data_IF_223785417393
#
_entry.id   IF_223785417393
#
_cell.length_a   1.000
_cell.length_b   1.000
_cell.length_c   1.000
_cell.angle_alpha   90.00
_cell.angle_beta   90.00
_cell.angle_gamma   90.00
#
_symmetry.space_group_name_H-M   'P 1'
#
loop_
_entity.id
_entity.type
_entity.pdbx_description
1 polymer ?
#
# COMPACT_ATOMS: atom_id res chain seq x y z
N UNK A 1 -2.71 22.70 -48.92
CA UNK A 1 -3.93 22.00 -48.06
C UNK A 1 -2.70 22.52 -46.81
N UNK A 2 -3.48 23.09 -45.52
CA UNK A 2 -2.77 23.31 -44.32
C UNK A 2 -3.56 22.59 -43.52
N UNK A 3 -2.51 21.96 -42.74
CA UNK A 3 -2.94 20.68 -41.79
C UNK A 3 -3.25 21.83 -40.59
N UNK A 4 -4.00 21.48 -39.86
CA UNK A 4 -4.99 22.06 -38.90
C UNK A 4 -4.06 21.24 -37.34
N UNK A 5 -2.94 21.57 -36.80
CA UNK A 5 -2.81 20.65 -35.30
C UNK A 5 -3.93 20.59 -34.17
N UNK A 6 -4.64 19.55 -34.15
CA UNK A 6 -5.46 19.55 -33.22
C UNK A 6 -4.32 19.12 -31.97
N UNK A 7 -4.52 20.47 -30.68
CA UNK A 7 -4.19 20.34 -29.55
C UNK A 7 -4.26 19.17 -28.58
N UNK A 8 -3.21 18.68 -27.94
CA UNK A 8 -3.08 17.45 -27.02
C UNK A 8 -4.26 17.56 -25.83
N UNK A 9 -4.88 18.66 -25.67
CA UNK A 9 -5.70 18.43 -24.71
C UNK A 9 -6.97 17.43 -24.02
N UNK A 10 -7.19 16.42 -24.95
CA UNK A 10 -7.85 15.69 -24.81
C UNK A 10 -7.43 14.35 -23.81
N UNK A 11 -6.11 14.49 -23.97
CA UNK A 11 -5.56 13.25 -23.22
C UNK A 11 -5.44 13.49 -21.59
N UNK A 12 -5.45 14.72 -21.22
CA UNK A 12 -5.86 15.05 -19.96
C UNK A 12 -6.82 15.20 -19.25
N UNK A 13 -7.89 15.22 -19.77
CA UNK A 13 -9.29 14.79 -18.71
C UNK A 13 -9.77 13.81 -18.89
N UNK A 14 -9.53 13.20 -20.11
CA UNK A 14 -9.85 11.73 -20.60
C UNK A 14 -9.07 10.50 -19.29
N UNK A 15 -7.83 11.04 -18.50
CA UNK A 15 -6.91 10.23 -18.14
C UNK A 15 -7.44 10.52 -16.42
N UNK A 16 -8.58 11.61 -16.21
CA UNK A 16 -9.17 12.20 -14.89
C UNK A 16 -10.21 11.71 -15.12
N UNK A 17 -10.71 10.76 -15.90
CA UNK A 17 -12.40 10.35 -16.07
C UNK A 17 -12.42 8.49 -15.81
N UNK A 18 -10.83 8.36 -16.72
CA UNK A 18 -10.66 7.03 -16.91
C UNK A 18 -10.28 6.20 -15.45
N UNK A 19 -10.14 6.34 -14.46
CA UNK A 19 -9.67 5.79 -13.10
C UNK A 19 -8.51 5.65 -12.76
N UNK A 20 -7.49 6.79 -13.32
CA UNK A 20 -6.15 6.11 -13.40
C UNK A 20 -5.53 7.09 -12.70
N UNK A 21 -6.35 8.30 -12.18
CA UNK A 21 -5.35 9.08 -10.87
C UNK A 21 -5.57 8.35 -9.83
N UNK A 22 -4.77 8.38 -9.20
CA UNK A 22 -4.84 7.78 -7.44
C UNK A 22 -4.37 8.48 -6.56
N UNK A 23 -5.12 8.59 -5.52
CA UNK A 23 -5.26 9.31 -4.42
C UNK A 23 -4.55 9.16 -3.38
N UNK A 24 -3.85 9.85 -2.41
CA UNK A 24 -3.69 9.70 -1.38
C UNK A 24 -4.76 8.95 -0.53
N UNK A 25 -4.18 7.21 0.64
CA UNK A 25 -5.15 6.80 0.98
C UNK A 25 -4.25 6.05 2.20
N UNK A 26 -3.94 6.29 3.14
CA UNK A 26 -3.28 5.38 4.21
C UNK A 26 -4.11 4.96 5.17
N UNK A 27 -4.18 3.49 5.12
CA UNK A 27 -4.82 2.79 6.09
C UNK A 27 -4.12 1.12 5.95
N UNK A 28 -4.26 0.76 7.25
CA UNK A 28 -4.26 -0.32 7.38
C UNK A 28 -5.41 -1.70 6.67
N UNK A 29 -4.49 -2.61 5.56
CA UNK A 29 -4.79 -3.59 5.29
C UNK A 29 -4.43 -4.55 5.48
N UNK A 30 -5.63 -6.44 5.66
CA UNK A 30 -5.01 -7.51 5.63
C UNK A 30 -4.94 -8.21 4.39
N UNK A 31 -3.73 -8.87 4.30
CA UNK A 31 -3.42 -9.25 2.70
C UNK A 31 -3.57 -11.22 2.51
N UNK A 32 -3.86 -11.80 2.61
CA UNK A 32 -4.28 -13.26 2.12
C UNK A 32 -3.58 -13.72 0.79
N UNK A 33 -2.77 -14.10 0.62
CA UNK A 33 -2.16 -15.29 -1.14
C UNK A 33 -2.34 -16.13 -1.13
N UNK A 34 -1.82 -16.74 -2.19
CA UNK A 34 -2.46 -17.52 -2.72
C UNK A 34 -1.73 -19.13 -2.21
N UNK A 35 -0.54 -18.86 -1.47
CA UNK A 35 0.48 -19.77 -0.67
C UNK A 35 -0.51 -20.05 0.61
N UNK A 36 -1.47 -19.06 0.78
CA UNK A 36 -1.67 -19.60 2.10
C UNK A 36 -1.18 -18.12 3.28
N UNK A 37 -0.28 -17.63 3.15
CA UNK A 37 0.41 -16.68 3.91
C UNK A 37 -0.58 -15.55 4.37
N UNK A 38 -0.42 -15.23 4.92
CA UNK A 38 -1.25 -13.52 5.98
C UNK A 38 0.02 -12.79 6.34
N UNK A 39 -0.55 -11.50 6.13
CA UNK A 39 0.06 -10.06 6.74
C UNK A 39 -0.91 -8.82 6.74
N UNK A 40 -0.76 -8.37 7.62
CA UNK A 40 -0.78 -6.56 7.75
C UNK A 40 -0.30 -6.33 6.82
N UNK A 41 -0.63 -4.82 6.21
CA UNK A 41 0.24 -4.02 5.65
C UNK A 41 -0.10 -2.61 4.95
N UNK A 42 0.39 -1.71 5.01
CA UNK A 42 -0.65 -0.13 4.43
C UNK A 42 -0.74 -0.09 3.20
N UNK A 43 -2.01 0.24 3.04
CA UNK A 43 -2.14 1.17 1.30
C UNK A 43 -1.57 2.53 1.77
N UNK A 44 -0.98 3.06 0.65
CA UNK A 44 -0.34 4.14 0.37
C UNK A 44 -1.58 5.48 -0.67
N UNK A 45 -1.62 4.76 -2.09
CA UNK A 45 -2.50 5.56 -2.13
C UNK A 45 -3.00 4.26 -3.00
N UNK A 46 -4.67 4.50 -4.09
CA UNK A 46 -5.27 3.83 -4.47
C UNK A 46 -5.67 4.03 -5.58
N UNK A 47 -6.63 3.79 -6.77
CA UNK A 47 -7.35 4.15 -7.64
C UNK A 47 -8.44 2.64 -8.00
N UNK A 48 -9.17 2.96 -9.01
CA UNK A 48 -10.33 1.86 -9.41
C UNK A 48 -9.79 0.47 -9.66
N UNK A 49 -8.20 1.10 -10.49
CA UNK A 49 -7.43 -0.24 -11.17
C UNK A 49 -6.49 -0.68 -10.10
N UNK A 50 -6.59 -0.40 -8.66
CA UNK A 50 -5.31 -1.03 -8.08
C UNK A 50 -4.69 0.07 -7.07
N UNK A 51 -3.67 -0.56 -6.27
CA UNK A 51 -3.36 0.33 -5.13
C UNK A 51 -2.02 0.16 -4.93
N UNK A 52 -1.11 0.98 -4.03
CA UNK A 52 0.38 0.91 -3.94
C UNK A 52 -0.17 0.09 -1.96
N UNK A 53 0.89 -0.74 -2.05
CA UNK A 53 1.15 -1.37 -0.48
C UNK A 53 2.16 -1.52 -0.07
N UNK A 54 2.40 -0.83 0.99
CA UNK A 54 3.50 -0.86 2.17
C UNK A 54 3.40 -1.56 3.09
N UNK A 55 4.93 -2.15 3.22
CA UNK A 55 4.98 -3.65 4.17
C UNK A 55 4.98 -2.80 5.55
N UNK A 56 4.68 -3.26 6.80
CA UNK A 56 4.43 -3.03 8.11
C UNK A 56 5.64 -3.34 8.61
N UNK A 57 6.77 -4.04 8.23
CA UNK A 57 8.00 -3.80 8.87
C UNK A 57 8.65 -2.51 8.14
N UNK A 58 8.53 -1.73 9.61
CA UNK A 58 9.95 -0.49 9.86
C UNK A 58 11.06 -1.63 10.27
N UNK A 59 11.67 -1.20 9.17
CA UNK A 59 13.05 -1.41 9.66
C UNK A 59 13.45 -0.72 10.83
N UNK A 60 13.67 -1.14 11.93
CA UNK A 60 14.44 -1.21 12.88
C UNK A 60 16.01 -0.79 12.30
N UNK A 61 16.19 0.59 12.29
CA UNK A 61 17.18 1.35 11.80
C UNK A 61 18.37 0.40 12.98
N UNK A 62 19.15 0.16 12.49
CA UNK A 62 20.30 -0.53 12.81
C UNK A 62 21.11 0.44 14.31
N UNK A 63 20.71 0.12 15.47
CA UNK A 63 21.06 1.27 16.43
C UNK A 63 22.73 1.64 16.19
N UNK A 64 22.64 3.04 16.57
CA UNK A 64 24.21 3.43 16.15
C UNK A 64 25.35 2.89 17.01
N UNK A 65 26.12 2.17 16.16
CA UNK A 65 27.31 1.47 16.73
C UNK A 65 27.85 2.69 17.92
N UNK A 66 27.27 2.47 19.38
CA UNK A 66 27.79 3.08 20.30
C UNK A 66 29.16 1.98 20.18
N UNK A 67 30.20 2.52 20.67
CA UNK A 67 31.65 2.34 20.88
C UNK A 67 31.66 1.78 22.21
N UNK A 68 32.27 0.35 21.62
CA UNK A 68 32.47 -0.69 23.10
C UNK A 68 32.86 -0.13 24.42
N UNK A 69 32.06 -0.08 25.78
CA UNK A 69 32.82 0.08 26.87
C UNK A 69 32.33 -0.62 27.80
N UNK A 70 33.52 -1.24 28.24
CA UNK A 70 33.10 -2.54 29.30
C UNK A 70 32.55 -1.70 30.63
N UNK A 71 31.50 -2.60 31.22
CA UNK A 71 31.68 -3.29 32.71
C UNK A 71 30.50 -3.64 33.03
N UNK A 72 30.48 -5.49 33.18
CA UNK A 72 30.04 -6.32 34.14
C UNK A 72 28.81 -6.03 34.63
N UNK A 73 27.99 -6.89 34.92
CA UNK A 73 27.38 -8.13 36.08
C UNK A 73 26.07 -7.17 36.29
N UNK A 74 25.09 -7.99 36.92
CA UNK A 74 24.45 -9.54 36.38
C UNK A 74 22.81 -9.31 37.63
N UNK A 75 22.42 -10.55 36.98
CA UNK A 75 21.40 -11.27 37.60
C UNK A 75 20.12 -10.50 37.81
N UNK A 76 18.81 -11.12 37.34
CA UNK A 76 17.75 -11.51 37.75
C UNK A 76 16.82 -12.36 37.02
N UNK A 77 15.96 -13.44 37.39
CA UNK A 77 15.29 -14.14 36.34
C UNK A 77 13.85 -13.66 36.69
N UNK A 78 12.68 -13.17 35.65
CA UNK A 78 11.60 -13.06 35.42
C UNK A 78 11.00 -14.24 34.74
N UNK A 79 9.54 -14.39 35.17
CA UNK A 79 9.03 -15.98 34.77
C UNK A 79 8.43 -15.54 33.02
N UNK A 80 8.33 -16.91 32.43
CA UNK A 80 8.41 -16.70 30.82
C UNK A 80 6.86 -16.30 30.95
N UNK A 81 7.28 -15.00 30.40
CA UNK A 81 5.96 -14.14 29.94
C UNK A 81 5.72 -14.84 28.27
N UNK A 82 4.18 -15.20 28.22
CA UNK A 82 3.93 -16.26 27.23
C UNK A 82 4.28 -15.40 25.55
N UNK A 83 4.87 -16.44 25.14
CA UNK A 83 5.49 -15.62 24.04
C UNK A 83 4.57 -15.25 22.87
N UNK A 84 5.16 -13.49 22.72
CA UNK A 84 4.51 -13.26 21.87
C UNK A 84 4.58 -13.86 20.49
N UNK A 85 3.70 -13.95 19.36
CA UNK A 85 4.19 -14.32 18.47
C UNK A 85 5.33 -14.02 17.66
N UNK A 86 6.10 -14.61 17.46
CA UNK A 86 7.55 -14.45 16.64
C UNK A 86 7.18 -12.93 15.63
N UNK A 87 7.72 -11.87 15.07
CA UNK A 87 7.90 -11.37 14.01
C UNK A 87 7.77 -12.20 12.98
N UNK A 88 6.44 -12.60 12.04
CA UNK A 88 6.71 -12.54 11.06
C UNK A 88 7.72 -11.72 10.29
N UNK A 89 8.27 -11.90 10.14
CA UNK A 89 9.10 -11.54 8.52
C UNK A 89 8.71 -11.43 7.24
N UNK A 90 7.58 -10.35 7.22
CA UNK A 90 6.53 -10.15 5.97
C UNK A 90 7.52 -10.16 4.80
N UNK A 91 7.46 -11.92 4.90
CA UNK A 91 8.37 -11.74 3.12
C UNK A 91 8.23 -10.74 1.92
N UNK A 92 8.78 -10.64 1.23
CA UNK A 92 8.26 -9.84 -0.10
C UNK A 92 7.18 -10.60 -1.28
N UNK A 93 6.21 -10.43 -1.21
CA UNK A 93 5.12 -11.17 -2.44
C UNK A 93 6.00 -11.35 -4.02
N UNK A 94 5.79 -12.37 -4.52
CA UNK A 94 6.46 -12.61 -5.81
C UNK A 94 5.64 -11.96 -7.18
N UNK A 95 6.61 -11.49 -8.09
CA UNK A 95 5.82 -10.84 -9.02
C UNK A 95 4.56 -11.56 -9.85
N UNK A 96 3.43 -11.10 -10.02
CA UNK A 96 2.12 -12.02 -10.41
C UNK A 96 1.07 -12.68 -9.82
N UNK A 97 1.71 -12.50 -8.14
CA UNK A 97 1.68 -13.71 -7.43
C UNK A 97 -0.06 -12.76 -7.12
N UNK A 98 -1.28 -14.13 -6.19
CA UNK A 98 -2.40 -13.64 -6.39
C UNK A 98 -2.67 -12.73 -5.02
N UNK A 99 -3.15 -12.01 -4.66
CA UNK A 99 -3.39 -11.50 -2.95
C UNK A 99 -4.98 -10.88 -2.96
N UNK A 100 -5.74 -11.55 -1.96
CA UNK A 100 -6.73 -10.60 -1.17
C UNK A 100 -6.59 -9.92 -0.46
N UNK A 101 -6.83 -8.55 -0.92
CA UNK A 101 -6.73 -7.36 -0.02
C UNK A 101 -7.59 -7.22 0.55
N UNK A 102 -7.93 -6.93 1.96
CA UNK A 102 -9.02 -6.22 2.79
C UNK A 102 -9.17 -5.19 3.24
N UNK A 103 -9.36 -4.12 3.12
CA UNK A 103 -9.43 -2.72 3.95
C UNK A 103 -10.90 -2.15 4.77
N UNK A 104 -10.85 -1.46 5.47
CA UNK A 104 -11.83 -0.45 5.54
C UNK A 104 -11.76 1.19 5.19
N UNK A 105 -13.35 2.03 4.25
CA UNK A 105 -13.20 3.38 3.95
C UNK A 105 -13.60 4.22 5.26
N UNK A 106 -13.12 4.90 5.61
CA UNK A 106 -13.01 6.28 6.15
C UNK A 106 -14.73 6.60 6.44
N UNK A 107 -15.49 6.63 5.61
CA UNK A 107 -16.63 7.80 5.70
C UNK A 107 -17.48 6.53 5.90
N UNK A 108 -17.52 5.33 5.29
CA UNK A 108 -19.10 4.70 5.31
C UNK A 108 -19.18 3.46 5.48
N UNK A 109 -18.21 3.16 6.82
CA UNK A 109 -17.99 1.37 7.62
C UNK A 109 -17.83 0.33 6.58
N UNK A 110 -17.50 0.59 5.50
CA UNK A 110 -17.54 -0.21 4.49
C UNK A 110 -16.43 -0.81 4.59
N UNK A 111 -16.09 -2.78 4.51
CA UNK A 111 -14.84 -3.33 4.66
C UNK A 111 -15.28 -3.23 2.75
N UNK A 112 -13.64 -3.10 2.35
CA UNK A 112 -13.52 -3.66 0.72
C UNK A 112 -12.65 -4.90 0.55
N UNK A 113 -13.10 -5.85 0.12
CA UNK A 113 -12.40 -6.92 -0.41
C UNK A 113 -12.14 -7.01 -1.39
N UNK A 114 -10.56 -6.99 -2.06
CA UNK A 114 -10.55 -7.12 -3.40
C UNK A 114 -9.43 -7.94 -3.56
N UNK A 115 -9.59 -8.90 -4.72
CA UNK A 115 -8.59 -10.06 -5.57
C UNK A 115 -7.81 -9.09 -6.52
N UNK A 116 -6.47 -9.88 -6.45
CA UNK A 116 -5.73 -8.27 -7.11
C UNK A 116 -4.27 -9.65 -7.40
N UNK A 117 -3.38 -9.20 -8.18
CA UNK A 117 -1.92 -9.64 -8.96
C UNK A 117 -0.97 -8.68 -8.13
N UNK A 118 0.35 -8.80 -7.54
CA UNK A 118 1.16 -8.11 -7.69
C UNK A 118 2.13 -8.13 -9.04
N UNK A 119 1.52 -6.41 -9.42
CA UNK A 119 1.85 -6.07 -10.17
C UNK A 119 3.07 -5.58 -11.03
N UNK A 120 3.75 -5.11 -9.57
CA UNK A 120 5.55 -4.43 -9.60
C UNK A 120 5.65 -4.26 -8.00
N UNK A 121 7.24 -4.38 -8.02
CA UNK A 121 7.48 -4.60 -6.45
C UNK A 121 8.62 -3.47 -5.86
N UNK A 122 8.69 -2.98 -4.88
CA UNK A 122 9.28 -1.79 -4.67
C UNK A 122 10.56 -2.37 -3.05
N UNK A 123 11.22 -3.20 -3.57
CA UNK A 123 12.12 -4.41 -2.45
C UNK A 123 12.83 -2.91 -1.35
N UNK A 124 13.35 -1.36 -1.83
CA UNK A 124 13.85 -0.89 -0.87
C UNK A 124 13.39 0.66 -1.38
N UNK A 125 13.52 1.21 -0.19
CA UNK A 125 13.42 2.62 -0.30
C UNK A 125 14.32 3.50 -0.95
N UNK A 126 14.88 4.43 -1.79
CA UNK A 126 15.63 4.54 -2.15
C UNK A 126 15.77 6.30 -2.01
N UNK A 127 15.11 6.58 -1.29
CA UNK A 127 15.04 8.01 -0.23
C UNK A 127 14.28 7.98 0.75
N UNK A 128 14.72 8.30 2.02
CA UNK A 128 13.94 8.07 3.25
C UNK A 128 12.74 9.51 2.89
N UNK A 129 12.86 10.16 2.76
CA UNK A 129 11.36 11.21 2.59
C UNK A 129 10.77 11.17 1.94
N UNK A 130 11.26 11.02 0.48
CA UNK A 130 10.90 11.52 -0.63
C UNK A 130 10.35 10.47 -1.70
N UNK A 131 10.67 8.58 -1.24
CA UNK A 131 10.70 7.50 -1.88
C UNK A 131 9.14 7.04 -1.24
N UNK A 132 8.65 6.21 -2.07
CA UNK A 132 7.60 5.26 -1.47
C UNK A 132 8.33 4.59 -0.39
N UNK A 133 7.56 3.65 0.92
CA UNK A 133 8.42 2.80 1.28
C UNK A 133 8.53 1.45 1.00
N UNK A 134 8.88 0.75 1.54
CA UNK A 134 9.24 -1.13 0.97
C UNK A 134 7.90 -1.76 0.35
N UNK A 135 7.86 -1.74 -0.37
CA UNK A 135 6.37 -2.70 -0.79
C UNK A 135 6.10 -2.72 -1.96
N UNK A 136 4.90 -2.91 -2.72
CA UNK A 136 4.43 -3.71 -3.65
C UNK A 136 3.13 -3.03 -4.38
N UNK A 137 2.80 -2.60 -5.60
CA UNK A 137 1.61 -2.75 -6.17
C UNK A 137 0.75 -3.67 -6.88
N UNK A 138 -0.91 -3.31 -6.18
CA UNK A 138 -1.85 -4.81 -6.54
C UNK A 138 -2.52 -4.19 -7.62
N UNK A 139 -2.80 -4.94 -8.54
CA UNK A 139 -3.71 -4.46 -9.72
C UNK A 139 -5.01 -5.42 -9.43
N UNK A 140 -6.03 -4.45 -9.43
CA UNK A 140 -7.14 -5.21 -9.24
C UNK A 140 -7.67 -6.27 -10.04
N UNK A 141 -8.22 -7.39 -9.73
CA UNK A 141 -9.16 -8.34 -10.65
C UNK A 141 -10.39 -8.29 -9.92
N UNK A 142 -11.56 -8.24 -11.19
CA UNK A 142 -12.55 -8.82 -10.35
C UNK A 142 -13.63 -8.08 -9.51
N UNK A 143 -13.35 -7.01 -9.15
CA UNK A 143 -13.84 -6.16 -8.48
C UNK A 143 -15.66 -6.66 -8.41
N UNK A 144 -15.79 -6.33 -7.07
CA UNK A 144 -17.38 -6.58 -6.96
C UNK A 144 -18.38 -4.96 -7.56
N UNK A 145 -19.24 -5.10 -8.04
CA UNK A 145 -19.88 -3.74 -8.24
C UNK A 145 -19.69 -2.70 -7.36
N UNK A 146 -20.27 -3.62 -6.02
CA UNK A 146 -20.36 -2.47 -4.90
C UNK A 146 -18.92 -1.93 -4.41
N UNK A 147 -18.07 -3.00 -4.31
CA UNK A 147 -16.59 -2.75 -4.40
C UNK A 147 -16.15 -1.43 -4.85
N UNK A 148 -16.50 -1.56 -6.32
CA UNK A 148 -15.93 -0.36 -7.45
C UNK A 148 -16.69 0.74 -7.28
N UNK A 149 -18.12 0.52 -6.58
CA UNK A 149 -18.63 2.10 -6.29
C UNK A 149 -18.26 2.75 -5.53
N UNK A 150 -17.70 1.93 -4.16
CA UNK A 150 -16.63 2.40 -2.93
C UNK A 150 -15.65 3.18 -3.35
N UNK A 151 -14.58 2.77 -4.03
CA UNK A 151 -13.41 2.91 -4.36
C UNK A 151 -13.81 4.24 -5.02
N UNK A 152 -14.27 4.30 -5.99
CA UNK A 152 -14.71 4.86 -6.99
C UNK A 152 -15.11 6.61 -6.41
N UNK A 153 -15.90 6.84 -4.98
CA UNK A 153 -17.02 7.34 -4.59
C UNK A 153 -15.75 8.24 -3.19
N UNK A 154 -14.89 7.56 -3.19
CA UNK A 154 -13.37 8.03 -2.04
C UNK A 154 -12.92 8.56 -2.96
N UNK A 155 -12.38 8.08 -4.45
CA UNK A 155 -11.55 8.85 -5.82
C UNK A 155 -12.55 10.39 -5.55
N UNK A 156 -13.58 9.89 -6.42
CA UNK A 156 -14.27 11.29 -6.40
C UNK A 156 -14.39 12.43 -5.20
N UNK A 157 -14.81 11.67 -4.07
CA UNK A 157 -14.38 13.00 -3.03
C UNK A 157 -13.52 12.71 -2.58
N UNK A 158 -12.08 12.36 -2.93
CA UNK A 158 -10.79 13.26 -2.83
C UNK A 158 -10.27 14.07 -3.47
N UNK A 159 -10.75 14.13 -4.91
CA UNK A 159 -10.59 14.98 -5.65
C UNK A 159 -11.36 16.67 -5.87
N UNK A 160 -13.17 16.37 -5.44
CA UNK A 160 -13.30 17.23 -4.93
C UNK A 160 -13.18 18.09 -4.52
N UNK A 161 -12.80 17.65 -2.81
CA UNK A 161 -11.89 18.32 -1.74
C UNK A 161 -10.43 18.93 -2.17
N UNK A 162 -9.74 18.45 -3.62
CA UNK A 162 -8.65 18.33 -3.78
C UNK A 162 -8.43 19.39 -5.59
N UNK A 163 -9.11 20.35 -5.74
CA UNK A 163 -9.37 20.38 -7.40
C UNK A 163 -7.46 20.79 -8.10
N UNK A 164 -6.75 20.95 -6.86
CA UNK A 164 -5.64 21.34 -7.76
C UNK A 164 -4.44 19.73 -7.72
N UNK A 165 -4.86 18.42 -6.86
CA UNK A 165 -4.32 17.73 -7.15
C UNK A 165 -4.13 16.92 -8.42
N UNK A 166 -4.37 17.74 -9.53
CA UNK A 166 -4.01 17.14 -10.65
C UNK A 166 -3.08 17.55 -11.78
#
# INVERSE_FOLDING_TARGET
MTAVATSPESTRTERRSSGLLRVPFIRRCSLSYDDGRTSSAFIVNINILGAYVARDDVPLAPPPKKAEGRRRKAAAAAPPEAAAPSPIKTQMPELGQLVHCRFQLPEQTCEVAVEGVVSWLNPRQQHPVHSLPPGFGIKFRGLSAGDQTCIQDLVEEYLSRHPGAC
#
